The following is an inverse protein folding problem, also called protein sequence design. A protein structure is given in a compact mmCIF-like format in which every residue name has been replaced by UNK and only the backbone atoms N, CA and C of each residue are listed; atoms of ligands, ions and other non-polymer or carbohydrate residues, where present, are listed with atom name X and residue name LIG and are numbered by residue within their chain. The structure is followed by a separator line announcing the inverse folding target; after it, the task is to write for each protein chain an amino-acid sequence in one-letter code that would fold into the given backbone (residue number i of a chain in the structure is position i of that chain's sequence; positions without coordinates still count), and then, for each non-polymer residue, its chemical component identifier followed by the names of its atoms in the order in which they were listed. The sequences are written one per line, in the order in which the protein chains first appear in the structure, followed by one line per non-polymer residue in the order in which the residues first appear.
data_IF_256582131041
#
_entry.id   IF_256582131041
#
_cell.length_a   1.000
_cell.length_b   1.000
_cell.length_c   1.000
_cell.angle_alpha   90.00
_cell.angle_beta   90.00
_cell.angle_gamma   90.00
#
_symmetry.space_group_name_H-M   'P 1'
#
loop_
_entity.id
_entity.type
_entity.pdbx_description
1 polymer ?
#
# COMPACT_ATOMS: atom_id res chain seq x y z
N UNK A 1 -1.20 -20.27 9.05
CA UNK A 1 -1.39 -19.11 10.35
C UNK A 1 -1.98 -20.41 11.66
N UNK A 2 -2.25 -21.42 11.24
CA UNK A 2 -3.01 -22.86 12.14
C UNK A 2 -2.88 -23.18 13.34
N UNK A 3 -1.66 -22.77 13.44
CA UNK A 3 -0.81 -23.28 14.57
C UNK A 3 -0.72 -21.56 15.40
N UNK A 4 -1.21 -20.81 15.40
CA UNK A 4 -0.41 -19.79 15.65
C UNK A 4 0.99 -19.01 16.05
N UNK A 5 1.64 -19.75 15.24
CA UNK A 5 3.36 -19.64 15.37
C UNK A 5 3.74 -17.66 15.46
N UNK A 6 4.60 -17.48 15.59
CA UNK A 6 5.29 -15.83 15.52
C UNK A 6 6.46 -16.15 14.40
N UNK A 7 6.68 -15.42 13.45
CA UNK A 7 7.41 -15.34 12.68
C UNK A 7 8.17 -13.89 11.62
N UNK A 8 9.08 -13.89 11.35
CA UNK A 8 9.67 -12.73 10.27
C UNK A 8 10.65 -13.64 9.32
N UNK A 9 9.95 -12.97 8.30
CA UNK A 9 9.84 -13.93 6.82
C UNK A 9 10.62 -12.64 6.27
N UNK A 10 11.84 -12.80 4.90
CA UNK A 10 12.01 -12.31 4.05
C UNK A 10 11.38 -12.70 2.69
N UNK A 11 10.50 -11.74 1.82
CA UNK A 11 9.63 -11.98 0.24
C UNK A 11 9.78 -11.38 -0.29
N UNK A 12 8.99 -10.91 -1.81
CA UNK A 12 9.30 -10.46 -2.53
C UNK A 12 8.03 -9.29 -2.47
N UNK A 13 8.12 -8.22 -2.45
CA UNK A 13 7.16 -7.17 -2.04
C UNK A 13 6.06 -7.54 -2.98
N UNK A 14 6.13 -7.94 -4.31
CA UNK A 14 5.23 -8.78 -4.98
C UNK A 14 4.22 -9.40 -4.13
N UNK A 15 4.52 -10.20 -3.16
CA UNK A 15 3.42 -11.24 -1.98
C UNK A 15 2.38 -10.28 -1.21
N UNK A 16 2.63 -9.38 -1.10
CA UNK A 16 1.61 -7.93 -0.72
C UNK A 16 0.22 -8.32 -1.35
N UNK A 17 -0.04 -8.63 -3.00
CA UNK A 17 -0.98 -8.33 -3.93
C UNK A 17 -1.74 -9.93 -4.26
N UNK A 18 -0.61 -10.78 -3.53
CA UNK A 18 -1.54 -12.06 -3.50
C UNK A 18 -2.30 -12.36 -2.73
N UNK A 19 -3.50 -13.38 -3.68
CA UNK A 19 -4.89 -13.78 -2.40
C UNK A 19 -4.30 -14.34 -1.43
N UNK A 20 -3.88 -14.80 -1.48
CA UNK A 20 -3.38 -15.28 0.26
C UNK A 20 -2.61 -14.59 1.22
N UNK A 21 -2.25 -13.28 0.71
CA UNK A 21 -1.42 -12.57 1.81
C UNK A 21 -2.29 -11.48 1.86
N UNK A 22 -2.82 -10.85 1.17
CA UNK A 22 -3.45 -9.73 0.79
C UNK A 22 -4.67 -9.37 2.10
N UNK A 23 -5.53 -10.94 2.24
CA UNK A 23 -5.95 -10.84 3.49
C UNK A 23 -5.64 -11.08 4.79
N UNK A 24 -4.60 -11.72 4.75
CA UNK A 24 -3.80 -11.75 6.17
C UNK A 24 -3.54 -10.18 6.45
N UNK A 25 -2.86 -9.42 5.64
CA UNK A 25 -2.58 -8.23 6.39
C UNK A 25 -3.95 -7.64 6.17
N UNK A 26 -4.72 -7.12 5.69
CA UNK A 26 -6.14 -6.47 6.13
C UNK A 26 -6.62 -6.86 7.04
N UNK A 27 -6.58 -8.12 7.78
CA UNK A 27 -7.16 -8.75 8.25
C UNK A 27 -6.46 -8.47 10.29
N UNK A 28 -4.85 -7.51 10.14
CA UNK A 28 -3.98 -7.94 10.75
C UNK A 28 -3.86 -8.99 11.64
N UNK A 29 -3.09 -10.05 10.34
CA UNK A 29 -2.86 -11.31 10.77
C UNK A 29 -1.29 -11.26 10.69
N UNK A 30 -0.31 -10.33 9.46
CA UNK A 30 0.71 -10.13 9.34
C UNK A 30 0.56 -8.69 8.69
N UNK A 31 2.25 -8.31 9.09
CA UNK A 31 2.54 -7.13 8.74
C UNK A 31 4.12 -7.29 7.49
N UNK A 32 4.38 -5.69 6.76
CA UNK A 32 5.22 -5.10 6.62
C UNK A 32 6.20 -5.12 7.91
N UNK A 33 7.30 -5.71 7.86
CA UNK A 33 8.38 -5.19 8.97
C UNK A 33 9.05 -3.85 8.62
N UNK A 34 10.43 -4.22 9.02
CA UNK A 34 11.40 -3.34 8.69
C UNK A 34 11.78 -3.12 7.44
N UNK A 35 11.44 -2.01 6.58
CA UNK A 35 12.21 -2.37 5.29
C UNK A 35 13.56 -2.44 5.37
N UNK A 36 14.21 -2.31 4.17
CA UNK A 36 15.90 -2.32 4.36
C UNK A 36 16.08 -1.03 3.84
N UNK A 37 17.18 0.22 3.60
CA UNK A 37 18.12 0.74 3.63
C UNK A 37 17.69 1.12 2.10
N UNK A 38 17.02 2.48 1.62
CA UNK A 38 17.12 3.06 0.83
C UNK A 38 16.03 1.76 -0.61
N UNK A 39 15.36 0.52 0.32
CA UNK A 39 14.69 0.06 -0.49
C UNK A 39 15.55 -1.24 -1.05
N UNK A 40 16.90 -0.96 -0.73
CA UNK A 40 17.60 -2.48 -1.33
C UNK A 40 17.92 -3.46 -0.04
N UNK A 41 17.60 -4.47 -0.73
CA UNK A 41 18.14 -5.62 0.24
C UNK A 41 19.46 -6.04 -0.30
N UNK A 42 20.58 -6.74 0.67
CA UNK A 42 21.69 -7.17 0.17
C UNK A 42 22.24 -8.89 0.52
N UNK A 43 22.10 -9.32 -0.31
CA UNK A 43 22.41 -10.80 -0.13
C UNK A 43 23.64 -11.63 -0.69
N UNK A 44 24.65 -11.77 -0.09
CA UNK A 44 25.87 -13.02 -0.96
C UNK A 44 25.16 -13.87 -1.44
N UNK A 45 26.04 -14.40 -2.54
CA UNK A 45 26.03 -15.57 -3.47
C UNK A 45 27.39 -16.28 -3.85
N UNK A 46 27.34 -17.56 -3.42
CA UNK A 46 28.58 -17.62 -4.04
C UNK A 46 28.67 -18.06 -5.69
N UNK A 47 27.46 -18.16 -6.35
CA UNK A 47 27.63 -18.45 -7.57
C UNK A 47 27.61 -17.17 -8.09
N UNK A 48 28.58 -16.48 -8.40
CA UNK A 48 28.91 -15.93 -9.46
C UNK A 48 28.37 -15.88 -11.02
N UNK A 49 27.17 -14.74 -11.63
CA UNK A 49 27.11 -15.09 -13.33
C UNK A 49 27.42 -13.80 -13.85
N UNK A 50 27.07 -13.49 -15.27
CA UNK A 50 26.47 -12.48 -15.25
C UNK A 50 25.15 -11.36 -14.77
N UNK A 51 25.23 -10.36 -14.05
CA UNK A 51 24.38 -9.36 -13.54
C UNK A 51 24.06 -7.93 -14.17
N UNK A 52 22.84 -7.69 -14.20
CA UNK A 52 23.06 -6.31 -14.94
C UNK A 52 23.76 -5.22 -14.16
N UNK A 53 24.07 -4.23 -14.26
CA UNK A 53 24.84 -3.08 -13.87
C UNK A 53 24.37 -2.73 -12.41
N UNK A 54 25.55 -2.72 -11.96
CA UNK A 54 25.01 -2.05 -10.15
C UNK A 54 24.23 -2.89 -9.61
N UNK A 55 24.13 -4.07 -10.11
CA UNK A 55 23.30 -5.21 -9.43
C UNK A 55 24.02 -6.34 -8.06
N UNK A 56 25.40 -6.09 -9.03
CA UNK A 56 26.16 -7.05 -8.07
C UNK A 56 27.57 -5.89 -7.46
N UNK A 57 28.24 -6.21 -6.44
CA UNK A 57 29.68 -5.57 -5.83
C UNK A 57 30.56 -6.57 -5.81
N UNK A 58 31.09 -6.47 -6.47
CA UNK A 58 32.90 -7.82 -6.67
C UNK A 58 33.36 -7.71 -5.82
N UNK A 59 33.75 -6.43 -4.88
CA UNK A 59 33.99 -6.21 -3.17
C UNK A 59 33.70 -6.97 -2.47
N UNK A 60 32.39 -6.97 -2.06
CA UNK A 60 31.53 -7.43 -1.09
C UNK A 60 30.91 -8.82 -1.37
N UNK A 61 30.83 -9.13 -2.73
CA UNK A 61 30.04 -10.39 -3.16
C UNK A 61 28.81 -10.66 -3.25
N UNK A 62 28.22 -9.46 -2.74
CA UNK A 62 26.64 -8.81 -2.30
C UNK A 62 26.10 -8.85 -3.72
N UNK A 63 24.92 -9.03 -3.87
CA UNK A 63 24.08 -9.03 -4.83
C UNK A 63 22.36 -7.85 -4.38
N UNK A 64 22.54 -7.23 -4.73
CA UNK A 64 21.29 -5.64 -4.30
C UNK A 64 19.88 -6.37 -5.11
N UNK A 65 18.71 -6.40 -4.12
CA UNK A 65 17.63 -6.32 -4.39
C UNK A 65 16.67 -5.68 -4.06
N UNK A 66 15.71 -4.78 -5.06
CA UNK A 66 15.24 -3.74 -4.95
C UNK A 66 13.54 -4.39 -4.60
N UNK A 67 13.04 -5.11 -4.87
CA UNK A 67 11.69 -6.26 -4.59
C UNK A 67 11.65 -6.70 -3.46
N UNK A 68 12.21 -6.75 -2.31
CA UNK A 68 12.21 -7.36 -0.82
C UNK A 68 11.75 -6.44 0.43
N UNK A 69 11.18 -7.60 1.02
CA UNK A 69 10.77 -7.09 2.03
C UNK A 69 10.51 -7.98 3.46
N UNK A 70 10.64 -7.64 4.28
CA UNK A 70 10.19 -8.67 5.84
C UNK A 70 8.97 -8.66 5.98
N UNK A 71 8.35 -9.59 6.14
CA UNK A 71 6.30 -10.26 6.61
C UNK A 71 6.72 -10.76 7.94
N UNK A 72 6.26 -10.19 8.75
CA UNK A 72 5.95 -10.27 9.86
C UNK A 72 4.36 -10.50 10.93
N UNK A 73 3.99 -11.43 12.15
CA UNK A 73 3.46 -11.12 12.90
C UNK A 73 3.64 -10.75 14.17
N UNK A 74 4.85 -10.60 14.40
CA UNK A 74 6.01 -10.01 15.35
C UNK A 74 5.38 -8.11 15.72
N UNK A 75 4.91 -8.10 16.71
CA UNK A 75 4.67 -6.56 17.11
C UNK A 75 5.73 -5.74 17.46
N UNK A 76 5.47 -4.54 16.76
CA UNK A 76 6.41 -3.50 17.32
C UNK A 76 5.92 -2.29 17.01
N UNK A 77 6.53 -1.44 17.69
CA UNK A 77 6.56 0.36 18.10
C UNK A 77 6.59 0.91 16.67
N UNK A 78 7.16 0.62 15.60
CA UNK A 78 6.76 1.26 13.97
C UNK A 78 5.26 1.23 13.73
N UNK A 79 5.09 -0.09 13.62
CA UNK A 79 3.59 -0.44 13.37
C UNK A 79 2.15 0.18 14.31
N UNK A 80 2.34 1.06 15.15
CA UNK A 80 1.97 1.65 16.13
C UNK A 80 2.40 3.52 16.14
N UNK A 81 3.20 3.73 14.89
CA UNK A 81 3.63 5.18 14.73
C UNK A 81 2.78 5.38 13.71
N UNK A 82 1.70 6.47 14.64
CA UNK A 82 0.68 7.45 13.53
C UNK A 82 1.50 8.49 12.48
N UNK A 83 0.59 8.24 11.46
CA UNK A 83 1.42 9.15 10.27
C UNK A 83 0.94 10.24 10.69
N UNK A 84 2.16 11.41 10.71
CA UNK A 84 1.33 12.79 10.42
C UNK A 84 0.94 13.51 9.68
N UNK A 85 -0.54 14.16 9.68
CA UNK A 85 -1.89 14.21 8.49
C UNK A 85 -1.93 15.36 8.53
N UNK A 86 -1.96 16.23 7.50
CA UNK A 86 -2.15 17.58 7.13
C UNK A 86 -4.23 17.58 6.74
N UNK A 87 -4.48 18.75 7.00
CA UNK A 87 -6.04 18.95 6.59
C UNK A 87 -6.11 18.38 5.03
N UNK A 88 -6.90 18.08 4.43
CA UNK A 88 -7.29 18.16 2.59
C UNK A 88 -6.74 20.01 2.35
N UNK A 89 -7.44 20.87 2.89
CA UNK A 89 -7.06 22.25 2.45
C UNK A 89 -5.30 22.44 2.86
N UNK A 90 -5.18 22.14 3.83
CA UNK A 90 -3.16 22.40 3.81
C UNK A 90 -2.51 21.38 2.91
N UNK A 91 -2.92 20.07 2.43
CA UNK A 91 -2.49 19.54 1.93
C UNK A 91 -2.25 19.91 0.51
N UNK A 92 -3.72 21.03 -0.36
CA UNK A 92 -3.61 21.41 -1.66
C UNK A 92 -2.54 23.10 -1.34
N UNK A 93 -2.60 23.37 -0.04
CA UNK A 93 -1.42 24.37 -0.35
C UNK A 93 -0.28 23.99 -0.09
N UNK A 94 0.15 23.17 0.88
CA UNK A 94 2.09 23.00 1.29
C UNK A 94 2.27 22.06 0.19
N UNK A 95 1.13 21.06 0.10
CA UNK A 95 2.36 19.30 -0.43
C UNK A 95 1.99 19.76 -2.36
N UNK A 96 3.46 19.72 -2.48
CA UNK A 96 3.68 20.07 -4.05
C UNK A 96 3.38 18.85 -5.01
N UNK A 97 3.48 17.93 -4.46
CA UNK A 97 3.23 16.15 -5.50
C UNK A 97 1.69 16.22 -5.40
N UNK A 98 0.76 16.82 -4.77
CA UNK A 98 -0.77 17.23 -4.86
C UNK A 98 -1.31 17.90 -5.65
N UNK A 99 -0.20 19.54 -5.52
CA UNK A 99 -0.53 20.53 -6.26
C UNK A 99 -0.57 20.24 -8.11
N UNK A 100 0.37 19.36 -8.20
CA UNK A 100 1.14 18.91 -9.54
C UNK A 100 0.19 17.79 -10.08
N UNK A 101 -0.89 17.02 -9.15
CA UNK A 101 -1.33 15.79 -9.42
C UNK A 101 -2.82 16.40 -9.38
N UNK A 102 -3.51 16.55 -10.89
CA UNK A 102 -4.83 17.12 -11.09
C UNK A 102 -6.16 15.90 -10.57
N UNK A 103 -5.52 14.85 -10.13
CA UNK A 103 -6.44 13.39 -9.90
C UNK A 103 -6.68 13.71 -7.95
N UNK A 104 -5.87 14.26 -7.28
CA UNK A 104 -6.01 13.96 -6.05
C UNK A 104 -7.08 15.02 -5.35
N UNK A 105 -7.70 13.91 -4.38
CA UNK A 105 -8.98 14.13 -3.97
C UNK A 105 -10.16 14.18 -4.96
N UNK A 106 -9.85 13.51 -6.06
CA UNK A 106 -11.15 13.71 -6.83
C UNK A 106 -12.01 12.32 -6.42
N UNK A 107 -13.24 12.35 -6.84
CA UNK A 107 -13.81 10.86 -6.77
C UNK A 107 -13.25 10.12 -8.07
N UNK A 108 -13.90 8.61 -7.65
CA UNK A 108 -13.95 7.72 -8.77
C UNK A 108 -15.18 7.64 -9.50
N UNK A 109 -15.29 7.79 -10.75
CA UNK A 109 -16.09 7.48 -11.62
C UNK A 109 -17.19 5.96 -10.92
N UNK A 110 -15.87 5.25 -10.48
CA UNK A 110 -16.62 3.47 -10.40
C UNK A 110 -16.95 3.13 -9.00
N UNK A 111 -15.92 3.99 -7.77
CA UNK A 111 -16.11 3.99 -6.60
C UNK A 111 -16.66 4.99 -5.88
N UNK A 112 -17.23 4.59 -4.52
CA UNK A 112 -17.59 5.69 -3.45
C UNK A 112 -16.62 5.76 -2.95
N UNK A 113 -15.90 6.42 -3.39
CA UNK A 113 -14.14 7.02 -2.67
C UNK A 113 -13.65 7.62 -3.39
N UNK A 114 -12.75 8.60 -2.77
CA UNK A 114 -12.00 9.49 -3.34
C UNK A 114 -10.30 8.73 -3.21
N UNK A 115 -9.47 9.93 -4.70
CA UNK A 115 -8.50 9.09 -5.00
C UNK A 115 -7.06 9.70 -4.01
N UNK A 116 -6.35 9.49 -3.47
CA UNK A 116 -5.23 9.68 -2.88
C UNK A 116 -4.08 9.29 -3.04
N UNK A 117 -3.27 10.10 -3.78
CA UNK A 117 -2.14 9.43 -4.79
C UNK A 117 -0.96 9.31 -3.89
N UNK A 118 -1.08 10.06 -2.46
CA UNK A 118 0.12 9.70 -2.03
C UNK A 118 -0.27 9.57 -0.38
N UNK A 119 1.10 8.36 0.22
CA UNK A 119 0.27 8.17 1.44
C UNK A 119 0.96 9.41 2.50
N UNK A 120 1.59 10.44 2.23
CA UNK A 120 1.60 11.60 2.94
C UNK A 120 0.74 12.50 3.15
N UNK A 121 -0.16 12.09 1.86
CA UNK A 121 -1.36 13.51 1.11
C UNK A 121 -2.46 12.50 1.62
N UNK A 122 -2.77 11.75 2.73
CA UNK A 122 -4.11 11.64 3.02
C UNK A 122 -4.17 12.51 4.31
N UNK A 123 -5.95 13.00 3.86
CA UNK A 123 -6.16 13.87 4.57
C UNK A 123 -6.69 13.37 6.35
N UNK A 124 -6.80 14.57 7.06
CA UNK A 124 -6.99 14.08 8.53
C UNK A 124 -8.38 14.60 8.80
N UNK A 125 -9.00 15.26 7.71
CA UNK A 125 -10.03 15.67 7.94
C UNK A 125 -11.40 15.08 6.86
N UNK A 126 -11.40 14.15 6.50
CA UNK A 126 -11.66 13.37 5.47
C UNK A 126 -12.74 12.07 5.75
N UNK A 127 -13.38 11.70 6.63
CA UNK A 127 -14.36 10.85 6.93
C UNK A 127 -14.64 9.32 6.21
N UNK A 128 -14.77 9.84 4.75
CA UNK A 128 -15.02 9.06 3.25
C UNK A 128 -13.84 7.55 3.17
N UNK A 129 -14.17 7.11 1.72
CA UNK A 129 -13.13 5.98 2.00
C UNK A 129 -12.10 6.64 1.39
N UNK A 130 -11.37 6.60 1.14
CA UNK A 130 -9.89 6.65 0.48
C UNK A 130 -9.33 5.65 -0.09
N UNK A 131 -8.72 5.88 -1.56
CA UNK A 131 -8.14 4.80 -2.40
C UNK A 131 -6.73 5.47 -2.16
N UNK A 132 -5.87 4.67 -1.49
CA UNK A 132 -4.30 5.09 -1.47
C UNK A 132 -3.28 4.32 -2.40
N UNK A 133 -2.07 4.50 -2.31
CA UNK A 133 -1.19 3.88 -3.33
C UNK A 133 -0.79 2.37 -2.05
N UNK A 134 -0.36 1.32 -2.84
CA UNK A 134 -0.15 0.09 -2.28
C UNK A 134 1.36 -0.05 -1.33
N UNK A 135 2.23 0.84 -1.37
CA UNK A 135 3.34 1.71 -0.24
C UNK A 135 2.56 2.21 0.80
N UNK A 136 1.56 2.30 0.98
CA UNK A 136 1.16 2.81 1.92
C UNK A 136 0.86 2.10 2.94
N UNK A 137 1.22 0.31 3.16
CA UNK A 137 1.48 -0.94 4.10
C UNK A 137 2.33 -0.77 4.61
N UNK A 138 3.80 0.14 4.13
CA UNK A 138 5.07 0.58 4.78
C UNK A 138 4.89 1.42 6.39
N UNK A 139 3.26 1.79 5.96
CA UNK A 139 3.42 3.10 7.44
C UNK A 139 1.79 2.62 7.50
N UNK A 140 1.38 1.55 7.48
CA UNK A 140 -0.09 1.12 7.87
C UNK A 140 0.25 1.33 9.51
N UNK A 141 -0.83 2.14 9.89
CA UNK A 141 -0.67 2.47 11.59
C UNK A 141 -2.55 1.60 11.60
N UNK A 142 -3.01 0.70 12.26
CA UNK A 142 -3.91 -0.41 12.26
C UNK A 142 -5.06 0.61 13.60
N UNK A 143 -4.57 1.15 14.27
CA UNK A 143 -5.21 2.56 15.70
C UNK A 143 -5.40 3.62 14.48
N UNK A 144 -4.84 4.12 13.55
CA UNK A 144 -4.72 5.69 12.91
C UNK A 144 -5.74 4.83 11.36
N UNK A 145 -6.09 3.38 11.19
CA UNK A 145 -6.66 3.55 9.61
C UNK A 145 -7.07 1.82 9.80
N UNK A 146 -8.05 1.87 8.61
CA UNK A 146 -8.57 1.07 8.49
C UNK A 146 -8.59 0.35 7.24
N UNK A 147 -8.27 -0.86 7.10
CA UNK A 147 -8.36 -1.34 5.68
C UNK A 147 -9.81 -2.06 5.43
N UNK A 148 -10.33 -1.61 4.58
CA UNK A 148 -11.54 -2.38 3.96
C UNK A 148 -11.19 -3.04 2.38
N UNK A 149 -10.51 -2.95 1.63
CA UNK A 149 -9.67 -4.06 0.97
C UNK A 149 -8.94 -3.39 -0.65
N UNK A 150 -8.88 -3.60 -1.53
CA UNK A 150 -8.59 -3.87 -2.62
C UNK A 150 -8.92 -3.19 -3.65
N UNK A 151 -8.82 -2.69 -5.10
CA UNK A 151 -9.56 -2.86 -6.15
C UNK A 151 -9.80 -4.30 -6.94
N UNK A 152 -8.67 -5.31 -6.24
CA UNK A 152 -9.03 -6.93 -6.41
C UNK A 152 -10.30 -7.05 -6.01
N UNK A 153 -10.61 -6.91 -4.45
CA UNK A 153 -11.65 -7.57 -3.44
C UNK A 153 -13.03 -6.44 -4.17
N UNK A 154 -12.86 -5.36 -4.78
CA UNK A 154 -14.32 -4.92 -4.75
C UNK A 154 -14.44 -5.62 -6.45
N UNK A 155 -13.56 -5.82 -7.63
CA UNK A 155 -13.63 -7.11 -8.67
C UNK A 155 -14.75 -8.59 -8.46
N UNK A 156 -14.46 -8.56 -7.29
CA UNK A 156 -14.93 -10.18 -7.23
C UNK A 156 -15.94 -9.70 -6.26
N UNK A 157 -16.33 -8.65 -5.81
CA UNK A 157 -17.67 -8.43 -5.53
C UNK A 157 -17.58 -8.77 -3.89
N UNK A 158 -16.82 -8.54 -3.15
CA UNK A 158 -15.97 -8.29 -1.78
C UNK A 158 -16.52 -7.36 -1.31
N UNK A 159 -16.51 -6.10 -1.66
CA UNK A 159 -16.76 -4.83 -1.53
C UNK A 159 -18.06 -3.87 -2.20
N UNK A 160 -19.53 -4.60 -2.34
CA UNK A 160 -20.13 -4.22 -3.54
C UNK A 160 -20.39 -3.08 -2.69
N UNK A 161 -20.85 -2.41 -1.58
CA UNK A 161 -21.11 -1.09 -0.98
C UNK A 161 -20.32 0.42 -1.52
N UNK A 162 -18.44 -0.31 -1.87
CA UNK A 162 -18.18 0.56 -2.76
C UNK A 162 -18.18 0.72 -3.92
N UNK A 163 -18.96 -0.14 -4.66
CA UNK A 163 -19.45 0.21 -6.15
C UNK A 163 -20.55 1.18 -6.47
N UNK A 164 -20.03 2.28 -7.48
CA UNK A 164 -20.63 3.44 -7.89
C UNK A 164 -22.37 2.48 -8.45
N UNK A 165 -23.71 2.61 -8.43
CA UNK A 165 -24.53 1.73 -9.17
C UNK A 165 -25.02 2.34 -10.21
N UNK A 166 -24.61 3.60 -10.44
CA UNK A 166 -24.33 4.16 -12.01
C UNK A 166 -23.33 3.78 -13.06
N UNK A 167 -22.37 3.25 -12.44
CA UNK A 167 -21.39 3.28 -13.64
C UNK A 167 -21.51 1.43 -14.20
N UNK A 168 -21.27 1.55 -15.43
CA UNK A 168 -21.88 0.49 -16.54
C UNK A 168 -20.07 0.06 -16.99
N UNK A 169 -18.79 0.67 -15.99
CA UNK A 169 -17.88 -0.04 -17.17
C UNK A 169 -16.66 -0.80 -16.68
N UNK A 170 -15.78 -0.85 -16.81
CA UNK A 170 -15.00 -1.72 -16.22
C UNK A 170 -15.19 -1.93 -14.31
N UNK A 171 -14.44 -2.94 -14.02
CA UNK A 171 -14.27 -2.98 -12.70
C UNK A 171 -13.05 -3.03 -11.79
N UNK A 172 -12.13 -3.31 -12.82
CA UNK A 172 -10.36 -3.60 -12.83
C UNK A 172 -10.27 -2.90 -12.09
N UNK A 173 -9.74 -1.36 -11.85
CA UNK A 173 -9.47 -0.65 -11.38
C UNK A 173 -10.54 0.79 -10.94
N UNK A 174 -9.67 1.73 -10.37
CA UNK A 174 -10.33 2.86 -9.70
C UNK A 174 -10.68 3.82 -11.44
N UNK A 175 -11.75 4.21 -11.94
CA UNK A 175 -11.73 5.13 -12.94
C UNK A 175 -11.75 6.74 -12.69
N UNK A 176 -11.18 7.77 -13.34
CA UNK A 176 -11.45 9.03 -13.22
C UNK A 176 -11.25 9.85 -14.25
N UNK A 177 -12.63 10.70 -14.46
CA UNK A 177 -12.85 11.12 -15.81
C UNK A 177 -12.78 10.36 -17.03
N UNK A 178 -13.02 8.63 -16.74
CA UNK A 178 -13.16 7.60 -17.74
C UNK A 178 -11.81 7.29 -17.80
N UNK A 179 -10.55 7.81 -17.02
CA UNK A 179 -9.14 6.95 -17.08
C UNK A 179 -9.12 5.85 -16.19
N UNK A 180 -8.01 4.97 -16.39
CA UNK A 180 -8.31 3.99 -15.41
C UNK A 180 -6.98 4.47 -14.52
N UNK A 181 -6.57 3.85 -13.59
CA UNK A 181 -6.09 4.73 -12.50
C UNK A 181 -4.92 3.40 -12.15
N UNK A 182 -4.37 3.61 -11.16
CA UNK A 182 -3.19 2.41 -11.23
C UNK A 182 -4.08 1.87 -9.36
N UNK A 183 -3.27 0.70 -8.89
CA UNK A 183 -3.82 -0.36 -8.20
C UNK A 183 -4.16 0.71 -6.68
N UNK A 184 -5.50 0.55 -6.16
CA UNK A 184 -5.24 1.16 -4.46
C UNK A 184 -6.02 0.05 -3.36
N UNK A 185 -5.04 0.67 -2.69
CA UNK A 185 -5.81 -0.27 -1.18
C UNK A 185 -6.96 1.33 -0.69
N UNK A 186 -8.04 0.37 -0.29
CA UNK A 186 -9.25 1.34 0.24
C UNK A 186 -9.52 1.63 1.57
N UNK A 187 -9.00 2.58 2.36
CA UNK A 187 -8.86 3.11 3.79
C UNK A 187 -9.94 4.08 4.44
N UNK A 188 -10.26 3.47 5.64
CA UNK A 188 -10.79 4.58 6.30
C UNK A 188 -10.13 4.92 7.40
N UNK A 189 -10.10 6.20 7.90
CA UNK A 189 -9.55 6.59 9.39
C UNK A 189 -10.37 5.92 10.31
N UNK A 190 -9.82 4.92 11.37
CA UNK A 190 -10.16 5.03 12.48
C UNK A 190 -11.12 5.80 13.42
N UNK A 191 -12.73 5.95 13.66
CA UNK A 191 -12.97 6.33 14.42
C UNK A 191 -12.84 6.15 15.76
N UNK A 192 -11.99 7.54 16.75
CA UNK A 192 -11.53 7.32 18.19
C UNK A 192 -13.10 7.49 19.21
#
# INVERSE_FOLDING_TARGET
FDYNKKFLIIGSMNAITYKEIFPLIKDNKMWLGNGFSGGNAYFYTPNVREFASGVYDPKTGLVKFRNVHWFTNLDHGRRHQPLPLMTMKENLKFNKKIQKNPNSYKKYDNYNAIEVPYTEAIPSDYDGVMGVPISFLDKYNPDQFEILGSDYNIKEGLLPELVNPKWKGKMDRGYINGKRQYTRIFIKHKKK
#
